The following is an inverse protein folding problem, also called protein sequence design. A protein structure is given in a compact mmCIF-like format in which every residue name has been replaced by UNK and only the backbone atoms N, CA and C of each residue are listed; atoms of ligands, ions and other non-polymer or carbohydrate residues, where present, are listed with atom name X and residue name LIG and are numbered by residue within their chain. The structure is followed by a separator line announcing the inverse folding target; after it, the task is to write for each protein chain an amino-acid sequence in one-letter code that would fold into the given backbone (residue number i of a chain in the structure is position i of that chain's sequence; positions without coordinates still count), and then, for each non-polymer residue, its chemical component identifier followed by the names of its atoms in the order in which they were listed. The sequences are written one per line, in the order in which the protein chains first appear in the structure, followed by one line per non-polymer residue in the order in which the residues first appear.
data_IF_720895255753
#
_entry.id   IF_720895255753
#
_cell.length_a   1.000
_cell.length_b   1.000
_cell.length_c   1.000
_cell.angle_alpha   90.00
_cell.angle_beta   90.00
_cell.angle_gamma   90.00
#
_symmetry.space_group_name_H-M   'P 1'
#
loop_
_entity.id
_entity.type
_entity.pdbx_description
1 polymer ?
#
# COMPACT_ATOMS: atom_id res chain seq x y z
N UNK A 1 11.79 21.48 -1.36
CA UNK A 1 11.80 21.89 -2.45
C UNK A 1 13.66 21.85 -2.24
N UNK A 2 13.85 21.99 -3.22
CA UNK A 2 15.40 21.36 -3.59
C UNK A 2 15.49 21.95 -5.39
N UNK A 3 16.81 22.93 -5.20
CA UNK A 3 17.65 23.62 -6.45
C UNK A 3 18.99 23.76 -6.95
N UNK A 4 19.45 23.97 -7.49
CA UNK A 4 21.16 23.95 -8.36
C UNK A 4 21.57 25.40 -9.24
N UNK A 5 22.05 25.50 -8.85
CA UNK A 5 22.20 26.22 -10.40
C UNK A 5 24.17 25.66 -11.46
N UNK A 6 24.29 26.24 -12.53
CA UNK A 6 25.19 25.58 -13.21
C UNK A 6 25.67 26.70 -13.77
N UNK A 7 27.41 27.10 -13.68
CA UNK A 7 27.43 28.07 -14.61
C UNK A 7 28.05 27.56 -16.27
N UNK A 8 27.29 28.34 -16.87
CA UNK A 8 27.45 28.42 -18.78
C UNK A 8 29.12 28.60 -19.27
N UNK A 9 29.77 27.99 -19.96
CA UNK A 9 31.46 27.92 -20.41
C UNK A 9 31.61 29.06 -20.87
N UNK A 10 30.60 30.11 -21.50
CA UNK A 10 31.11 31.11 -22.35
C UNK A 10 31.67 32.04 -21.73
N UNK A 11 32.55 33.31 -22.14
CA UNK A 11 33.21 34.33 -21.63
C UNK A 11 32.20 35.40 -20.39
N UNK A 12 31.29 35.13 -20.42
CA UNK A 12 30.32 35.74 -19.35
C UNK A 12 29.52 34.86 -18.03
N UNK A 13 29.61 35.81 -17.23
CA UNK A 13 29.17 35.14 -16.17
C UNK A 13 27.44 34.74 -15.96
N UNK A 14 27.38 33.41 -16.91
CA UNK A 14 25.61 32.89 -16.99
C UNK A 14 25.63 32.10 -16.26
N UNK A 15 24.46 31.81 -16.02
CA UNK A 15 23.86 30.57 -15.13
C UNK A 15 22.67 29.99 -15.83
N UNK A 16 22.37 28.63 -16.02
CA UNK A 16 21.19 27.83 -15.85
C UNK A 16 21.24 27.88 -13.97
N UNK A 17 18.90 27.41 -13.87
CA UNK A 17 19.32 27.16 -12.70
C UNK A 17 17.69 26.13 -12.81
N UNK A 18 17.95 25.49 -11.64
CA UNK A 18 16.83 24.46 -11.65
C UNK A 18 16.25 24.50 -10.40
N UNK A 19 14.91 24.10 -10.45
CA UNK A 19 13.80 23.89 -9.06
C UNK A 19 13.19 22.85 -9.21
N UNK A 20 13.09 21.97 -7.85
CA UNK A 20 11.86 20.97 -7.95
C UNK A 20 11.34 21.54 -6.17
N UNK A 21 9.72 21.34 -6.33
CA UNK A 21 9.38 21.13 -5.04
C UNK A 21 8.06 20.32 -5.23
N UNK A 22 7.98 19.80 -4.08
CA UNK A 22 6.60 19.32 -3.85
C UNK A 22 5.58 20.18 -3.80
N UNK A 23 3.79 19.90 -3.98
CA UNK A 23 3.16 20.52 -4.50
C UNK A 23 1.91 19.77 -3.57
N UNK A 24 2.18 18.47 -3.41
CA UNK A 24 0.91 18.07 -2.99
C UNK A 24 1.13 15.73 -3.76
N UNK A 25 0.39 15.34 -2.55
CA UNK A 25 0.42 14.24 -2.86
C UNK A 25 -1.23 13.94 -3.03
N UNK A 26 -2.16 12.98 -3.86
CA UNK A 26 -2.97 12.39 -4.14
C UNK A 26 -3.17 10.92 -3.99
N UNK A 27 -3.59 10.72 -2.90
CA UNK A 27 -3.60 9.22 -2.17
C UNK A 27 -4.70 8.53 -3.34
N UNK A 28 -5.77 8.83 -3.85
CA UNK A 28 -6.50 8.30 -4.79
C UNK A 28 -5.92 7.63 -5.90
N UNK A 29 -4.88 8.86 -6.53
CA UNK A 29 -4.47 8.09 -7.66
C UNK A 29 -3.21 7.83 -7.78
N UNK A 30 -2.23 7.51 -6.32
CA UNK A 30 -1.54 7.14 -6.11
C UNK A 30 -0.33 7.83 -6.32
N UNK A 31 -0.22 8.97 -6.27
CA UNK A 31 0.90 9.89 -6.67
C UNK A 31 1.22 11.05 -6.05
N UNK A 32 2.81 11.54 -6.37
CA UNK A 32 2.82 12.55 -6.01
C UNK A 32 2.98 13.80 -6.42
N UNK A 33 2.54 15.09 -6.96
CA UNK A 33 2.39 15.95 -7.54
C UNK A 33 3.66 16.90 -7.08
N UNK A 34 4.45 17.68 -8.17
CA UNK A 34 5.83 18.52 -8.11
C UNK A 34 5.30 19.72 -9.06
N UNK A 35 6.11 20.49 -8.60
CA UNK A 35 6.31 21.88 -9.39
C UNK A 35 8.18 21.90 -9.91
N UNK A 36 7.88 21.70 -11.21
CA UNK A 36 9.84 22.33 -11.54
C UNK A 36 9.53 23.76 -12.10
N UNK A 37 10.62 24.21 -12.31
CA UNK A 37 10.92 25.49 -12.98
C UNK A 37 12.72 25.68 -13.21
N UNK A 38 13.12 26.29 -14.72
CA UNK A 38 14.06 26.53 -15.30
C UNK A 38 14.09 27.77 -15.58
N UNK A 39 15.21 28.37 -15.05
CA UNK A 39 15.58 29.73 -15.11
C UNK A 39 16.94 29.84 -15.56
N UNK A 40 17.21 30.86 -16.78
CA UNK A 40 18.73 31.29 -17.32
C UNK A 40 18.63 32.92 -16.54
N UNK A 41 19.91 33.01 -16.13
CA UNK A 41 20.56 34.24 -15.43
C UNK A 41 21.63 34.89 -16.49
N UNK A 42 21.11 35.63 -16.84
CA UNK A 42 22.21 36.69 -17.64
C UNK A 42 22.53 37.66 -16.60
N UNK A 43 23.75 38.11 -17.60
CA UNK A 43 25.23 39.22 -16.50
C UNK A 43 25.21 40.18 -17.84
N UNK A 44 24.48 40.80 -18.48
CA UNK A 44 24.84 41.63 -19.47
C UNK A 44 25.50 41.31 -20.81
N UNK A 45 26.35 40.18 -21.06
CA UNK A 45 27.19 39.73 -21.89
C UNK A 45 26.21 39.18 -23.19
N UNK A 46 26.78 39.77 -24.53
CA UNK A 46 26.00 38.99 -25.44
C UNK A 46 24.50 39.65 -25.39
N UNK A 47 24.87 40.12 -27.11
CA UNK A 47 23.84 41.12 -27.76
C UNK A 47 22.45 40.44 -28.27
N UNK A 48 21.22 40.13 -28.33
CA UNK A 48 20.46 39.34 -29.58
C UNK A 48 19.32 40.29 -30.15
N UNK A 49 19.64 40.13 -31.24
CA UNK A 49 18.62 40.88 -32.09
C UNK A 49 18.80 39.83 -33.64
N UNK A 50 18.01 38.96 -33.92
CA UNK A 50 18.20 38.60 -35.00
C UNK A 50 18.78 37.80 -36.32
N UNK A 51 19.84 37.52 -35.61
CA UNK A 51 20.99 36.38 -36.30
C UNK A 51 20.53 35.16 -36.47
N UNK A 52 19.70 34.23 -36.75
CA UNK A 52 18.59 33.57 -37.27
C UNK A 52 19.03 32.16 -36.42
N UNK A 53 19.62 32.29 -35.05
CA UNK A 53 19.15 30.89 -34.21
C UNK A 53 18.48 31.28 -32.79
N UNK A 54 17.43 30.69 -32.49
CA UNK A 54 17.02 31.16 -31.14
C UNK A 54 17.79 29.68 -30.52
N UNK A 55 18.30 29.34 -29.11
CA UNK A 55 18.89 28.33 -28.55
C UNK A 55 18.48 27.64 -28.11
N UNK A 56 18.95 26.28 -28.15
CA UNK A 56 18.23 24.94 -27.56
C UNK A 56 18.11 24.99 -25.87
N UNK A 57 17.12 24.68 -25.12
CA UNK A 57 16.95 24.56 -24.01
C UNK A 57 16.63 23.25 -23.31
N UNK A 58 17.04 22.80 -22.69
CA UNK A 58 15.96 21.60 -22.06
C UNK A 58 16.06 21.03 -20.74
N UNK A 59 15.47 20.38 -19.94
CA UNK A 59 15.83 19.94 -18.98
C UNK A 59 14.10 18.43 -18.51
N UNK A 60 14.82 17.65 -17.68
CA UNK A 60 14.72 16.34 -17.40
C UNK A 60 14.17 16.63 -16.02
N UNK A 61 12.88 16.44 -15.79
CA UNK A 61 11.88 15.95 -14.36
C UNK A 61 12.01 14.85 -13.77
N UNK A 62 12.73 14.16 -13.68
CA UNK A 62 12.37 12.57 -13.10
C UNK A 62 11.94 11.92 -14.45
N UNK A 63 11.98 12.38 -15.53
CA UNK A 63 11.21 11.42 -16.82
C UNK A 63 10.35 12.46 -17.28
N UNK A 64 10.18 13.56 -16.97
CA UNK A 64 9.28 14.62 -17.29
C UNK A 64 10.26 15.92 -18.25
N UNK A 65 10.43 15.11 -19.56
CA UNK A 65 10.90 16.14 -20.46
C UNK A 65 10.09 17.37 -20.72
N UNK A 66 11.01 18.71 -20.96
CA UNK A 66 10.75 20.02 -21.30
C UNK A 66 11.60 20.32 -22.29
N UNK A 67 11.83 21.42 -23.00
CA UNK A 67 12.60 21.84 -23.59
C UNK A 67 12.29 23.06 -24.59
N UNK A 68 12.66 23.60 -25.13
CA UNK A 68 12.51 24.71 -26.28
C UNK A 68 13.48 25.62 -26.56
N UNK A 69 13.05 26.91 -27.30
CA UNK A 69 14.12 27.84 -27.77
C UNK A 69 14.11 28.91 -27.09
N UNK A 70 14.95 30.03 -26.64
CA UNK A 70 14.76 31.04 -25.91
C UNK A 70 15.55 32.30 -26.94
N UNK A 71 15.84 33.17 -26.45
CA UNK A 71 16.26 34.55 -27.33
C UNK A 71 15.93 35.20 -25.53
N UNK A 72 17.21 36.58 -25.42
CA UNK A 72 17.01 37.04 -23.98
C UNK A 72 17.62 38.47 -25.05
N UNK A 73 16.16 39.20 -24.92
CA UNK A 73 16.25 40.76 -25.92
C UNK A 73 17.35 41.51 -25.58
N UNK A 74 17.91 42.16 -26.65
CA UNK A 74 19.20 43.29 -25.83
C UNK A 74 18.53 44.01 -24.54
N UNK A 75 17.43 44.77 -24.47
CA UNK A 75 17.19 45.47 -23.10
C UNK A 75 16.61 44.75 -22.20
N UNK A 76 16.99 43.37 -22.13
CA UNK A 76 16.83 42.74 -21.30
C UNK A 76 17.80 42.01 -20.81
N UNK A 77 18.94 42.03 -21.53
CA UNK A 77 20.70 41.29 -21.03
C UNK A 77 21.17 41.73 -19.62
N UNK A 78 20.27 42.74 -18.68
CA UNK A 78 20.91 42.82 -17.38
C UNK A 78 19.56 42.59 -16.67
N UNK A 79 18.64 41.72 -17.54
CA UNK A 79 18.12 41.06 -16.37
C UNK A 79 18.33 39.89 -15.71
N UNK A 80 18.26 39.84 -14.57
CA UNK A 80 18.62 38.76 -13.71
C UNK A 80 18.30 37.35 -13.42
N UNK A 81 16.72 37.48 -14.05
CA UNK A 81 16.73 36.23 -14.26
C UNK A 81 15.66 36.15 -15.92
N UNK A 82 15.53 34.79 -15.99
CA UNK A 82 14.43 34.76 -17.41
C UNK A 82 13.68 33.10 -16.71
N UNK A 83 12.87 33.16 -16.85
CA UNK A 83 11.93 31.69 -16.52
C UNK A 83 11.92 31.11 -18.46
N UNK A 84 12.23 30.30 -18.19
CA UNK A 84 12.49 29.14 -19.65
C UNK A 84 11.53 28.09 -19.78
N UNK A 85 10.92 27.50 -18.14
CA UNK A 85 9.70 27.09 -18.14
C UNK A 85 9.30 27.00 -17.14
N UNK A 86 7.96 26.86 -16.63
CA UNK A 86 7.60 26.37 -15.00
C UNK A 86 6.48 25.46 -15.24
N UNK A 87 6.24 24.81 -14.63
CA UNK A 87 4.99 24.18 -14.83
C UNK A 87 4.89 22.70 -13.32
N UNK A 88 3.78 21.95 -14.06
CA UNK A 88 2.98 20.87 -12.33
C UNK A 88 3.83 19.77 -13.54
N UNK A 89 4.09 18.85 -12.72
CA UNK A 89 3.81 16.89 -13.45
C UNK A 89 3.82 16.52 -12.34
N UNK A 90 3.55 15.09 -12.38
CA UNK A 90 3.44 14.20 -11.09
C UNK A 90 4.01 12.69 -11.55
N UNK A 91 4.71 11.98 -10.28
CA UNK A 91 5.64 10.84 -10.46
C UNK A 91 4.35 9.53 -9.62
N UNK A 92 4.00 8.69 -10.26
CA UNK A 92 3.19 7.26 -9.34
C UNK A 92 4.52 6.51 -8.39
N UNK A 93 3.57 6.34 -7.53
CA UNK A 93 4.10 5.18 -6.08
C UNK A 93 4.16 4.23 -7.18
N UNK A 94 4.78 2.94 -6.07
CA UNK A 94 4.89 1.88 -7.01
C UNK A 94 3.07 1.26 -6.42
N UNK A 95 2.56 -0.33 -6.42
CA UNK A 95 1.93 -0.81 -5.56
C UNK A 95 1.66 -1.06 -4.22
N UNK A 96 2.97 -0.42 -3.53
CA UNK A 96 3.26 -0.58 -1.85
C UNK A 96 3.36 0.86 -1.69
N UNK A 97 2.95 1.52 -2.42
CA UNK A 97 2.32 3.19 -1.91
C UNK A 97 4.09 3.67 -1.78
N UNK A 98 4.79 3.76 -2.28
CA UNK A 98 6.57 3.79 -2.35
C UNK A 98 6.81 4.70 -3.72
N UNK A 99 7.89 5.70 -3.86
CA UNK A 99 8.21 6.97 -4.72
C UNK A 99 9.44 6.94 -4.26
N UNK A 100 10.38 6.40 -5.02
CA UNK A 100 12.08 6.51 -5.39
C UNK A 100 12.77 8.18 -5.45
N UNK A 101 13.18 8.58 -5.13
CA UNK A 101 14.14 9.55 -5.39
C UNK A 101 14.49 9.77 -6.76
N UNK A 102 14.68 11.04 -7.51
CA UNK A 102 15.04 11.54 -8.69
C UNK A 102 16.11 12.58 -8.68
N UNK A 103 16.33 12.56 -9.89
CA UNK A 103 16.98 13.43 -10.52
C UNK A 103 16.49 14.06 -11.59
N UNK A 104 16.93 15.70 -11.47
CA UNK A 104 16.52 16.41 -12.41
C UNK A 104 18.03 17.17 -12.87
N UNK A 105 17.42 17.85 -14.12
CA UNK A 105 18.71 18.22 -15.01
C UNK A 105 17.94 19.13 -15.79
N UNK A 106 18.57 20.38 -16.16
CA UNK A 106 18.57 21.12 -16.86
C UNK A 106 19.73 21.79 -17.83
N UNK A 107 20.00 22.02 -19.18
CA UNK A 107 20.76 22.23 -19.90
C UNK A 107 20.67 23.57 -20.84
N UNK A 108 21.49 23.74 -21.02
CA UNK A 108 21.83 25.20 -22.45
C UNK A 108 22.62 24.49 -23.44
N UNK A 109 22.27 24.75 -25.01
CA UNK A 109 23.12 24.61 -25.40
C UNK A 109 23.18 25.45 -26.80
N UNK A 110 24.26 25.95 -26.95
CA UNK A 110 24.58 27.13 -27.43
C UNK A 110 25.86 27.81 -28.60
N UNK A 111 25.63 27.88 -29.57
CA UNK A 111 27.34 27.70 -30.46
C UNK A 111 27.57 29.67 -30.16
N UNK A 112 27.21 29.94 -28.75
CA UNK A 112 27.45 31.39 -28.64
C UNK A 112 28.66 31.29 -27.85
N UNK A 113 29.80 32.40 -28.02
CA UNK A 113 31.03 32.39 -27.46
C UNK A 113 30.93 32.79 -25.74
N UNK A 114 30.31 33.67 -26.02
CA UNK A 114 30.10 34.46 -24.60
C UNK A 114 29.22 33.83 -23.72
N UNK A 115 28.32 32.79 -24.05
CA UNK A 115 27.07 32.35 -23.22
C UNK A 115 27.56 31.11 -22.93
N UNK A 116 28.11 30.10 -23.87
CA UNK A 116 28.37 28.87 -23.96
C UNK A 116 27.50 28.02 -23.60
N UNK A 117 27.85 26.54 -22.98
CA UNK A 117 27.04 25.78 -22.62
C UNK A 117 27.35 25.59 -21.63
N UNK A 118 26.04 24.83 -20.43
CA UNK A 118 26.05 23.97 -19.12
C UNK A 118 24.89 24.01 -18.60
N UNK A 119 25.20 23.20 -17.50
CA UNK A 119 23.75 22.49 -16.96
C UNK A 119 23.81 22.56 -15.36
N UNK A 120 22.49 22.57 -15.49
CA UNK A 120 22.15 22.57 -13.11
C UNK A 120 21.54 21.17 -13.04
N UNK A 121 21.86 20.61 -12.26
CA UNK A 121 21.21 19.08 -11.85
C UNK A 121 21.12 19.10 -10.36
N UNK A 122 19.72 18.90 -9.67
CA UNK A 122 19.23 18.25 -8.56
C UNK A 122 18.91 17.19 -8.70
N UNK A 123 18.71 16.66 -7.09
CA UNK A 123 18.20 15.18 -6.97
C UNK A 123 17.05 15.39 -5.75
N UNK A 124 15.97 15.40 -6.26
CA UNK A 124 14.81 14.93 -5.37
C UNK A 124 15.09 14.03 -4.31
N UNK A 125 14.90 13.80 -2.86
CA UNK A 125 14.86 12.61 -2.60
C UNK A 125 13.52 11.93 -2.08
N UNK A 126 13.45 10.60 -2.11
CA UNK A 126 12.36 9.81 -2.14
C UNK A 126 11.02 10.24 -1.59
N UNK A 127 9.45 10.59 -2.10
CA UNK A 127 8.56 11.17 -1.42
C UNK A 127 7.80 10.02 -0.06
N UNK A 128 7.34 11.11 0.73
CA UNK A 128 6.64 10.06 1.70
C UNK A 128 5.88 9.21 1.21
N UNK A 129 5.75 7.89 2.11
CA UNK A 129 5.06 6.66 1.62
C UNK A 129 3.62 6.99 1.52
N UNK A 130 2.67 6.53 0.36
CA UNK A 130 1.19 6.73 0.54
C UNK A 130 0.90 5.52 0.74
N UNK A 131 -0.34 5.54 1.90
CA UNK A 131 -0.42 4.25 2.68
C UNK A 131 -1.76 3.52 1.73
N UNK A 132 -1.18 2.26 1.58
CA UNK A 132 -2.16 1.16 0.43
C UNK A 132 -3.11 0.18 1.64
N UNK A 133 -3.92 -0.09 1.17
CA UNK A 133 -5.12 -0.99 1.81
C UNK A 133 -4.39 -2.36 2.45
N UNK A 134 -4.30 -3.13 3.92
CA UNK A 134 -3.19 -3.58 4.06
C UNK A 134 -3.01 -4.83 3.03
N UNK A 135 -1.95 -5.79 3.18
CA UNK A 135 -1.99 -7.05 3.00
C UNK A 135 -2.90 -8.26 3.24
N UNK A 136 -3.19 -8.96 2.33
CA UNK A 136 -4.20 -10.31 2.74
C UNK A 136 -3.58 -10.61 4.15
N UNK A 137 -4.44 -11.42 5.21
CA UNK A 137 -3.59 -11.86 6.35
C UNK A 137 -3.19 -13.38 5.77
N UNK A 138 -2.32 -13.59 6.58
CA UNK A 138 -1.37 -14.85 6.04
C UNK A 138 -0.90 -15.81 7.40
N UNK A 139 -0.26 -16.76 7.09
CA UNK A 139 0.34 -18.29 8.50
C UNK A 139 -0.82 -18.12 9.43
N UNK A 140 -1.85 -18.88 8.90
CA UNK A 140 -3.34 -19.75 9.57
C UNK A 140 -2.70 -20.99 10.14
N UNK A 141 -3.45 -20.90 11.25
CA UNK A 141 -3.27 -22.51 12.20
C UNK A 141 -4.70 -22.45 13.18
N UNK A 142 -4.67 -23.84 13.65
CA UNK A 142 -5.74 -24.13 13.93
C UNK A 142 -5.78 -24.68 15.45
N UNK A 143 -5.97 -24.40 16.75
CA UNK A 143 -5.68 -24.58 17.96
C UNK A 143 -7.17 -24.92 18.68
N UNK A 144 -7.47 -25.75 19.99
CA UNK A 144 -7.94 -25.90 20.87
C UNK A 144 -9.55 -26.33 19.82
N UNK A 145 -9.38 -27.62 19.01
CA UNK A 145 -10.40 -28.05 18.17
C UNK A 145 -11.39 -28.78 19.73
N UNK A 146 -12.34 -28.02 19.49
CA UNK A 146 -13.53 -29.04 20.53
C UNK A 146 -14.80 -29.53 19.81
N UNK A 147 -15.39 -30.34 19.93
CA UNK A 147 -17.02 -30.64 19.30
C UNK A 147 -17.94 -29.19 18.83
N UNK A 148 -17.43 -28.00 19.73
CA UNK A 148 -18.48 -27.18 19.44
C UNK A 148 -17.81 -25.71 19.19
N UNK A 149 -16.24 -25.49 18.71
CA UNK A 149 -15.61 -24.78 18.53
C UNK A 149 -14.13 -24.99 18.17
N UNK A 150 -13.25 -24.61 17.50
CA UNK A 150 -11.95 -24.51 17.69
C UNK A 150 -11.47 -22.38 17.47
N UNK A 151 -10.25 -22.97 17.32
CA UNK A 151 -9.56 -21.14 17.56
C UNK A 151 -8.87 -21.05 15.79
N UNK A 152 -8.57 -19.59 15.66
CA UNK A 152 -7.56 -19.40 14.50
C UNK A 152 -6.89 -18.84 14.70
N UNK A 153 -5.41 -18.97 14.82
CA UNK A 153 -4.29 -17.97 14.78
C UNK A 153 -3.81 -17.55 13.45
N UNK A 154 -3.91 -16.30 13.30
CA UNK A 154 -3.09 -16.21 12.26
C UNK A 154 -2.15 -14.82 12.13
N UNK A 155 -1.63 -14.55 11.10
CA UNK A 155 -0.28 -12.97 11.18
C UNK A 155 -1.67 -12.04 10.52
N UNK A 156 -1.55 -11.19 10.74
CA UNK A 156 -2.12 -9.89 10.07
C UNK A 156 -1.25 -9.44 9.10
N UNK A 157 -1.98 -9.21 8.09
CA UNK A 157 -1.29 -8.45 6.76
C UNK A 157 -0.35 -7.42 6.75
N UNK A 158 0.54 -6.97 5.96
CA UNK A 158 1.51 -5.93 5.92
C UNK A 158 0.50 -4.82 5.79
N UNK A 159 0.76 -3.95 7.01
CA UNK A 159 -0.07 -2.60 7.17
C UNK A 159 0.26 -1.26 5.66
N UNK A 160 0.84 -1.90 4.90
CA UNK A 160 1.26 -1.03 3.67
C UNK A 160 1.38 0.80 4.38
N UNK A 161 2.18 0.86 5.29
CA UNK A 161 2.28 2.31 5.31
C UNK A 161 1.40 3.22 6.14
N UNK A 162 0.21 2.39 6.83
CA UNK A 162 -0.50 2.97 7.97
C UNK A 162 -1.40 1.74 8.79
N UNK A 163 -1.14 1.96 10.23
CA UNK A 163 -1.32 0.87 11.14
C UNK A 163 -2.55 0.42 10.77
N UNK A 164 -2.71 -1.02 11.24
CA UNK A 164 -4.14 -2.06 11.40
C UNK A 164 -5.31 -1.56 12.05
N UNK A 165 -6.12 -1.37 12.16
CA UNK A 165 -7.36 -0.46 12.69
C UNK A 165 -8.35 -1.67 13.17
N UNK A 166 -8.21 -2.60 12.44
CA UNK A 166 -9.13 -4.08 13.03
C UNK A 166 -9.09 -4.61 11.82
N UNK A 167 -9.37 -6.37 12.46
CA UNK A 167 -9.64 -7.27 11.22
C UNK A 167 -10.96 -7.86 11.20
N UNK A 168 -11.66 -8.39 9.96
CA UNK A 168 -12.81 -9.20 10.50
C UNK A 168 -12.65 -10.39 9.99
N UNK A 169 -13.43 -11.83 10.76
CA UNK A 169 -13.30 -12.88 10.51
C UNK A 169 -14.50 -13.25 9.98
N UNK A 170 -14.74 -14.35 8.71
CA UNK A 170 -16.12 -15.22 8.41
C UNK A 170 -15.71 -16.84 8.27
N UNK A 171 -16.42 -17.03 9.17
CA UNK A 171 -16.76 -18.62 9.32
C UNK A 171 -17.92 -18.65 8.32
N UNK A 172 -17.29 -19.81 7.73
CA UNK A 172 -18.13 -20.43 6.66
C UNK A 172 -18.23 -22.23 6.62
N UNK A 173 -19.51 -22.17 6.68
CA UNK A 173 -20.11 -24.19 6.99
C UNK A 173 -19.85 -24.49 5.60
N UNK A 174 -18.78 -25.36 5.50
CA UNK A 174 -18.55 -26.37 4.05
C UNK A 174 -19.74 -27.31 3.09
N UNK A 175 -20.56 -27.38 4.01
CA UNK A 175 -21.54 -28.22 3.53
C UNK A 175 -22.65 -27.45 2.32
N UNK A 176 -23.08 -26.41 3.05
CA UNK A 176 -24.16 -25.93 2.38
C UNK A 176 -23.60 -24.48 2.06
N UNK A 177 -22.00 -24.03 2.32
CA UNK A 177 -21.78 -22.78 1.73
C UNK A 177 -22.63 -21.34 2.85
N UNK A 178 -22.73 -21.60 3.69
CA UNK A 178 -23.58 -20.34 4.95
C UNK A 178 -22.18 -19.99 5.56
N UNK A 179 -22.63 -18.80 5.90
CA UNK A 179 -22.03 -17.79 6.29
C UNK A 179 -22.49 -17.85 8.00
N UNK A 180 -22.19 -18.72 9.20
CA UNK A 180 -21.89 -18.76 10.30
C UNK A 180 -21.89 -17.75 11.46
N UNK A 181 -20.74 -17.00 11.16
CA UNK A 181 -20.32 -16.16 11.96
C UNK A 181 -19.59 -14.91 11.56
N UNK A 182 -19.89 -13.55 11.40
CA UNK A 182 -19.18 -12.96 11.30
C UNK A 182 -18.45 -12.39 12.74
N UNK A 183 -16.62 -12.56 12.51
CA UNK A 183 -16.26 -11.95 13.54
C UNK A 183 -15.32 -10.50 13.06
N UNK A 184 -16.77 -9.85 13.96
CA UNK A 184 -16.08 -8.17 13.73
C UNK A 184 -15.16 -7.53 14.75
N UNK A 185 -13.39 -7.86 14.81
CA UNK A 185 -12.85 -6.95 14.81
C UNK A 185 -11.64 -8.06 15.63
N UNK A 186 -11.40 -9.25 15.46
CA UNK A 186 -10.19 -10.31 15.73
C UNK A 186 -8.82 -9.66 15.86
N UNK A 187 -8.00 -9.77 16.85
CA UNK A 187 -6.78 -9.17 16.61
C UNK A 187 -5.20 -10.75 16.33
N UNK A 188 -5.32 -10.99 15.13
CA UNK A 188 -4.16 -11.99 15.40
C UNK A 188 -4.72 -13.34 15.48
N UNK A 189 -6.26 -13.69 16.52
CA UNK A 189 -6.89 -14.78 16.65
C UNK A 189 -8.46 -14.77 16.39
N UNK A 190 -9.27 -15.13 16.15
CA UNK A 190 -10.29 -15.19 16.53
C UNK A 190 -11.01 -17.05 16.76
N UNK A 191 -11.77 -16.95 17.39
CA UNK A 191 -13.00 -18.60 17.78
C UNK A 191 -13.88 -18.19 18.54
N UNK A 192 -15.51 -18.72 18.26
CA UNK A 192 -16.33 -19.16 18.66
C UNK A 192 -16.87 -18.49 19.69
N UNK A 193 -15.51 -19.41 20.79
CA UNK A 193 -15.47 -19.86 21.96
C UNK A 193 -15.36 -18.64 23.06
N UNK A 194 -14.37 -18.01 22.25
CA UNK A 194 -13.90 -16.24 23.08
C UNK A 194 -14.54 -14.60 22.97
N UNK A 195 -16.12 -15.24 22.44
CA UNK A 195 -16.90 -14.12 22.73
C UNK A 195 -18.66 -14.19 22.56
N UNK A 196 -18.91 -13.42 21.46
CA UNK A 196 -20.49 -13.56 21.22
C UNK A 196 -20.55 -14.61 20.26
N UNK A 197 -19.68 -15.36 19.70
CA UNK A 197 -19.85 -16.63 18.77
C UNK A 197 -20.72 -17.78 18.54
N UNK A 198 -21.67 -17.66 18.18
CA UNK A 198 -21.98 -18.99 18.13
C UNK A 198 -21.56 -20.60 18.13
N UNK A 199 -21.98 -21.82 18.84
CA UNK A 199 -21.58 -22.87 19.11
C UNK A 199 -21.65 -23.37 17.43
N UNK A 200 -20.66 -24.37 17.31
CA UNK A 200 -20.47 -24.43 16.27
C UNK A 200 -21.16 -26.32 15.95
N UNK A 201 -21.30 -26.79 15.06
CA UNK A 201 -21.60 -27.96 14.94
C UNK A 201 -20.63 -28.86 14.96
N UNK A 202 -20.89 -30.16 15.49
CA UNK A 202 -20.06 -31.21 16.08
C UNK A 202 -19.85 -31.59 14.68
N UNK A 203 -18.35 -32.42 14.60
CA UNK A 203 -18.29 -33.08 13.56
C UNK A 203 -18.16 -32.22 11.68
N UNK A 204 -18.24 -30.62 11.89
CA UNK A 204 -18.80 -30.30 10.84
C UNK A 204 -17.49 -29.22 10.49
N UNK A 205 -16.79 -29.67 8.61
CA UNK A 205 -16.36 -28.68 8.64
C UNK A 205 -16.66 -27.35 7.96
N UNK A 206 -15.66 -26.70 8.78
CA UNK A 206 -15.70 -24.66 8.16
C UNK A 206 -14.48 -24.43 7.83
N UNK A 207 -14.47 -23.13 6.60
CA UNK A 207 -13.92 -22.73 6.38
C UNK A 207 -13.71 -21.29 7.05
N UNK A 208 -12.28 -20.41 7.59
CA UNK A 208 -12.21 -19.55 8.08
C UNK A 208 -11.28 -18.24 6.81
N UNK A 209 -12.24 -17.09 6.91
CA UNK A 209 -11.62 -16.08 6.42
C UNK A 209 -11.13 -14.80 6.53
N UNK A 210 -9.88 -14.57 6.94
CA UNK A 210 -9.56 -13.27 7.66
C UNK A 210 -9.42 -11.99 6.64
N UNK A 211 -9.71 -10.49 6.78
CA UNK A 211 -9.03 -9.77 6.55
C UNK A 211 -8.67 -8.39 7.29
N UNK A 212 -7.63 -8.17 6.38
CA UNK A 212 -7.46 -6.43 7.96
C UNK A 212 -7.87 -5.08 7.19
N UNK A 213 -7.83 -4.09 8.00
CA UNK A 213 -8.64 -2.76 7.65
C UNK A 213 -7.61 -1.37 8.13
N UNK A 214 -7.43 -1.21 7.15
CA UNK A 214 -6.75 0.46 7.64
C UNK A 214 -7.62 1.73 7.20
N UNK A 215 -6.81 2.88 7.48
CA UNK A 215 -7.48 4.38 7.36
C UNK A 215 -7.86 4.39 5.55
N UNK A 216 -6.85 3.67 4.60
CA UNK A 216 -7.15 3.31 3.35
C UNK A 216 -8.62 2.09 3.12
N UNK A 217 -8.86 1.38 3.76
CA UNK A 217 -10.05 0.49 3.85
C UNK A 217 -9.86 -1.20 3.68
N UNK A 218 -10.00 -1.84 3.54
CA UNK A 218 -10.48 -2.97 3.51
C UNK A 218 -9.53 -4.09 2.77
N UNK A 219 -8.91 -4.38 3.08
CA UNK A 219 -7.18 -5.53 2.20
C UNK A 219 -8.24 -7.04 2.05
N UNK A 220 -7.43 -7.57 0.95
CA UNK A 220 -8.01 -8.65 0.43
C UNK A 220 -8.25 -9.87 1.40
N UNK A 221 -8.92 -10.67 1.09
CA UNK A 221 -9.54 -11.85 2.43
C UNK A 221 -7.79 -12.81 2.10
N UNK A 222 -7.82 -13.10 3.52
CA UNK A 222 -6.81 -14.17 3.40
C UNK A 222 -7.39 -15.64 3.86
N UNK A 223 -6.61 -16.85 3.81
CA UNK A 223 -7.46 -17.78 3.80
C UNK A 223 -7.92 -18.73 2.30
N UNK A 224 -8.88 -19.42 2.40
CA UNK A 224 -9.47 -20.25 3.76
C UNK A 224 -8.33 -20.91 4.47
N UNK A 225 -8.28 -20.91 5.46
CA UNK A 225 -8.06 -22.05 6.46
C UNK A 225 -9.44 -22.96 6.67
N UNK A 226 -9.43 -24.18 6.75
CA UNK A 226 -10.35 -25.02 7.40
C UNK A 226 -9.82 -26.40 8.21
N UNK A 227 -10.88 -26.04 9.06
CA UNK A 227 -10.74 -27.05 10.12
C UNK A 227 -11.87 -27.59 10.26
N UNK A 228 -12.07 -29.01 10.79
CA UNK A 228 -13.23 -29.93 11.30
C UNK A 228 -13.31 -29.73 12.70
N UNK A 229 -14.40 -29.21 13.32
CA UNK A 229 -14.94 -29.83 14.65
C UNK A 229 -15.11 -31.23 15.38
N UNK A 230 -14.48 -31.57 16.62
CA UNK A 230 -14.60 -32.80 16.23
C UNK A 230 -15.98 -33.40 16.58
N UNK A 231 -15.84 -34.88 16.81
CA UNK A 231 -17.23 -35.56 16.68
C UNK A 231 -17.96 -35.44 18.33
N UNK A 232 -18.95 -35.40 18.77
CA UNK A 232 -19.56 -35.79 19.87
C UNK A 232 -19.09 -37.30 20.80
N UNK A 233 -19.09 -38.07 19.08
CA UNK A 233 -18.72 -39.09 19.54
C UNK A 233 -18.77 -40.45 18.27
N UNK A 234 -18.18 -41.50 18.02
CA UNK A 234 -18.14 -42.61 17.22
C UNK A 234 -19.21 -43.91 17.30
N UNK A 235 -19.79 -44.32 16.42
CA UNK A 235 -20.99 -45.14 16.59
C UNK A 235 -20.63 -46.26 15.33
N UNK A 236 -20.24 -47.83 15.71
CA UNK A 236 -20.35 -48.19 14.54
C UNK A 236 -21.88 -48.98 13.85
N UNK A 237 -21.34 -48.58 12.58
CA UNK A 237 -22.97 -49.14 12.28
C UNK A 237 -23.03 -50.44 11.07
N UNK A 238 -21.68 -51.24 11.63
CA UNK A 238 -22.16 -52.56 10.82
C UNK A 238 -21.02 -52.59 9.98
N UNK A 239 -20.51 -51.39 9.38
CA UNK A 239 -19.47 -51.60 8.39
C UNK A 239 -18.31 -50.50 8.54
N UNK A 240 -18.48 -49.44 9.38
CA UNK A 240 -17.56 -48.58 9.76
C UNK A 240 -17.94 -47.49 10.62
N UNK A 241 -16.94 -47.13 11.46
CA UNK A 241 -16.83 -46.22 12.69
C UNK A 241 -17.60 -45.56 12.14
N UNK A 242 -18.58 -44.24 12.54
CA UNK A 242 -19.28 -42.67 11.79
C UNK A 242 -18.98 -41.82 12.60
N UNK A 243 -19.10 -41.02 12.87
CA UNK A 243 -19.15 -39.64 13.34
C UNK A 243 -20.56 -39.22 13.64
N UNK A 244 -20.94 -39.68 15.04
CA UNK A 244 -22.35 -39.08 15.76
C UNK A 244 -22.35 -38.21 16.11
N UNK A 245 -23.39 -37.11 16.28
CA UNK A 245 -23.47 -36.50 17.34
C UNK A 245 -24.33 -36.58 18.62
N UNK A 246 -23.99 -36.79 19.73
CA UNK A 246 -24.24 -37.29 20.99
C UNK A 246 -26.24 -35.88 20.83
N UNK A 247 -27.07 -36.51 21.42
CA UNK A 247 -28.25 -35.74 21.28
C UNK A 247 -29.03 -35.88 23.02
N UNK A 248 -29.36 -35.18 23.74
CA UNK A 248 -29.63 -35.42 24.94
C UNK A 248 -31.30 -34.82 25.15
N UNK A 249 -32.18 -35.57 25.53
CA UNK A 249 -33.70 -35.46 25.49
C UNK A 249 -34.10 -34.65 26.42
N UNK A 250 -34.25 -33.15 26.01
CA UNK A 250 -34.81 -32.11 27.50
C UNK A 250 -36.18 -32.54 27.48
N UNK A 251 -37.11 -33.17 27.33
CA UNK A 251 -38.18 -33.35 27.66
C UNK A 251 -39.56 -32.61 26.40
N UNK A 252 -38.73 -31.52 25.42
CA UNK A 252 -39.67 -30.79 24.48
C UNK A 252 -38.95 -31.04 23.03
N UNK A 253 -37.80 -31.80 23.04
CA UNK A 253 -36.60 -31.34 22.15
C UNK A 253 -35.26 -31.91 22.34
N UNK A 254 -34.71 -32.83 21.27
CA UNK A 254 -33.33 -33.50 20.99
C UNK A 254 -32.47 -31.62 21.45
N UNK A 255 -31.48 -31.91 21.87
CA UNK A 255 -30.29 -31.32 21.73
C UNK A 255 -29.10 -31.40 21.95
N UNK A 256 -28.49 -31.44 21.04
CA UNK A 256 -26.96 -30.96 21.19
C UNK A 256 -26.28 -31.06 22.54
N UNK A 257 -25.28 -32.57 23.17
CA UNK A 257 -24.55 -32.60 24.01
C UNK A 257 -23.13 -32.29 23.59
N UNK A 258 -22.47 -31.76 24.93
CA UNK A 258 -20.97 -31.85 25.05
C UNK A 258 -20.56 -33.35 25.46
N UNK A 259 -19.33 -33.72 25.11
CA UNK A 259 -19.19 -35.10 25.93
C UNK A 259 -18.02 -34.62 26.52
N UNK A 260 -17.81 -35.20 27.82
CA UNK A 260 -17.34 -34.71 29.21
C UNK A 260 -17.09 -36.00 29.22
N UNK A 261 -15.74 -35.68 29.68
CA UNK A 261 -14.99 -36.96 30.83
C UNK A 261 -14.50 -36.61 32.36
N UNK A 262 -14.58 -38.22 33.25
CA UNK A 262 -14.53 -37.30 34.64
C UNK A 262 -13.25 -37.40 34.71
N UNK A 263 -12.71 -36.56 35.53
CA UNK A 263 -11.22 -36.98 36.29
C UNK A 263 -10.66 -37.13 37.42
N UNK A 264 -12.40 -37.75 38.01
CA UNK A 264 -12.14 -37.52 39.53
C UNK A 264 -11.89 -36.83 40.40
N UNK A 265 -11.94 -35.17 39.94
CA UNK A 265 -12.16 -34.13 40.55
C UNK A 265 -13.11 -33.00 39.98
N UNK A 266 -13.98 -33.24 38.66
CA UNK A 266 -14.74 -32.67 38.36
C UNK A 266 -14.96 -33.10 36.93
N UNK A 267 -15.64 -32.31 35.46
CA UNK A 267 -15.88 -32.74 34.23
C UNK A 267 -14.82 -31.71 33.14
N UNK A 268 -14.43 -32.44 32.52
CA UNK A 268 -13.71 -31.68 31.28
C UNK A 268 -13.67 -31.86 30.15
N UNK A 269 -13.93 -31.45 29.30
CA UNK A 269 -14.68 -31.35 27.60
C UNK A 269 -13.48 -32.66 27.23
N UNK A 270 -14.09 -33.75 26.78
CA UNK A 270 -13.42 -34.91 26.30
C UNK A 270 -12.76 -34.62 24.99
N UNK A 271 -11.52 -34.64 25.01
CA UNK A 271 -10.40 -33.55 24.12
C UNK A 271 -9.95 -35.09 23.14
#
# INVERSE_FOLDING_TARGET
MVSSFGDLNGAGNQQIWIEVRRTGQDWGANRTDYWGEVRYYGNGYGSWDNRGGAWGWEANFGGAYVGGRFNVPFDQRFQQYHVLWAGNFSRYHDGEGWLGGFYSSAWIDTDHTNIGDGGANVTEEPAPRIPQIPAAPHSFSTVNITPTSFGVNYARGDNRGAGIEQDQAIWRRVSDGADVWDDGGPNGYTSPANGAGPRLTPGTEYDVFVRSRNVRGWGPWGGPIRAKTLSGAYVWNGSAWAPTEVFTWNGSAWQTAEVNTWTGSGWSAAG
#
